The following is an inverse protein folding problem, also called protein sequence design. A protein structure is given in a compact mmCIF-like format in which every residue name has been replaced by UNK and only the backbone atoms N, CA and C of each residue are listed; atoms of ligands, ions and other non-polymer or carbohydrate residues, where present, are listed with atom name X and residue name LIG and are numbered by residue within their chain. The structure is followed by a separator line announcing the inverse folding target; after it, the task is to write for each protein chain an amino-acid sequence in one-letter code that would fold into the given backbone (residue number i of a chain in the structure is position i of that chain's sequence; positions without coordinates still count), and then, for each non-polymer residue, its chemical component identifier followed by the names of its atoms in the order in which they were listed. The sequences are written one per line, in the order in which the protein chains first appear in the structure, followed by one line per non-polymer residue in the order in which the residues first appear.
data_IF_523401563460
#
_entry.id   IF_523401563460
#
_cell.length_a   1.000
_cell.length_b   1.000
_cell.length_c   1.000
_cell.angle_alpha   90.00
_cell.angle_beta   90.00
_cell.angle_gamma   90.00
#
_symmetry.space_group_name_H-M   'P 1'
#
loop_
_entity.id
_entity.type
_entity.pdbx_description
1 polymer ?
#
# COMPACT_ATOMS: atom_id res chain seq x y z
N UNK A 1 7.42 -17.21 19.55
CA UNK A 1 8.11 -16.74 18.21
C UNK A 1 7.44 -15.47 18.35
N UNK A 2 8.04 -13.92 18.03
CA UNK A 2 7.52 -12.47 17.84
C UNK A 2 7.31 -12.81 16.18
N UNK A 3 6.02 -12.23 16.20
CA UNK A 3 5.24 -12.48 15.13
C UNK A 3 5.17 -10.86 14.60
N UNK A 4 5.25 -10.40 13.33
CA UNK A 4 5.81 -8.80 12.99
C UNK A 4 4.48 -8.63 12.15
N UNK A 5 4.16 -6.91 12.29
CA UNK A 5 3.08 -7.05 11.50
C UNK A 5 3.46 -5.19 10.81
N UNK A 6 2.45 -5.35 9.68
CA UNK A 6 2.81 -3.76 9.39
C UNK A 6 0.93 -3.35 8.96
N UNK A 7 0.62 -2.48 9.50
CA UNK A 7 -0.98 -1.97 9.41
C UNK A 7 -0.74 -0.55 8.44
N UNK A 8 -1.57 -0.58 7.63
CA UNK A 8 -1.48 0.99 7.02
C UNK A 8 -3.12 0.58 5.61
N UNK A 9 -2.97 2.00 5.85
CA UNK A 9 -4.55 2.28 4.95
C UNK A 9 -3.57 1.78 3.04
N UNK A 10 -5.05 1.46 2.49
CA UNK A 10 -4.32 0.72 1.23
C UNK A 10 -4.60 2.15 0.17
N UNK A 11 -3.53 2.17 0.24
CA UNK A 11 -3.39 3.25 -0.91
C UNK A 11 -3.50 2.59 -2.82
N UNK A 12 -3.63 3.40 -3.36
CA UNK A 12 -3.61 3.58 -4.95
C UNK A 12 -2.26 3.92 -5.38
N UNK A 13 -1.65 2.43 -6.27
CA UNK A 13 -0.27 2.28 -6.20
C UNK A 13 0.30 3.37 -5.81
N UNK A 14 0.83 2.22 -4.59
CA UNK A 14 1.72 3.33 -3.70
C UNK A 14 2.98 3.01 -3.70
N UNK A 15 4.23 3.72 -3.47
CA UNK A 15 5.66 3.32 -3.72
C UNK A 15 6.41 2.18 -3.20
N UNK A 16 7.30 1.98 -3.65
CA UNK A 16 8.21 0.88 -3.08
C UNK A 16 8.44 0.46 -1.77
N UNK A 17 8.84 1.70 -0.87
CA UNK A 17 9.01 1.42 0.54
C UNK A 17 7.79 0.57 1.00
N UNK A 18 6.39 0.71 0.48
CA UNK A 18 5.56 0.26 1.38
C UNK A 18 5.47 -1.06 0.87
N UNK A 19 5.70 -1.56 -0.25
CA UNK A 19 5.77 -3.03 -0.70
C UNK A 19 7.24 -3.94 0.24
N UNK A 20 8.36 -3.28 0.24
CA UNK A 20 9.02 -3.54 0.87
C UNK A 20 8.90 -3.41 2.61
N UNK A 21 8.08 -2.91 3.45
CA UNK A 21 7.70 -3.30 4.96
C UNK A 21 6.36 -4.32 4.96
N UNK A 22 5.53 -4.26 3.60
CA UNK A 22 4.93 -5.54 3.75
C UNK A 22 5.39 -6.89 3.41
N UNK A 23 6.34 -6.99 2.50
CA UNK A 23 7.26 -8.04 2.40
C UNK A 23 8.26 -8.51 3.53
N UNK A 24 8.71 -7.62 4.12
CA UNK A 24 9.07 -7.89 5.33
C UNK A 24 8.68 -8.07 6.44
N UNK A 25 7.25 -8.14 6.46
CA UNK A 25 6.60 -8.62 7.71
C UNK A 25 5.80 -9.89 7.76
N UNK A 26 5.51 -10.26 8.79
CA UNK A 26 4.87 -11.75 8.89
C UNK A 26 3.64 -11.60 8.26
N UNK A 27 2.61 -10.29 9.00
CA UNK A 27 1.39 -10.06 8.75
C UNK A 27 1.28 -8.49 8.06
N UNK A 28 0.47 -8.41 6.80
CA UNK A 28 -0.18 -7.36 6.40
C UNK A 28 -1.24 -7.04 6.66
N UNK A 29 -1.69 -5.94 7.61
CA UNK A 29 -3.12 -5.38 7.88
C UNK A 29 -3.84 -4.38 7.15
N UNK A 30 -4.29 -4.45 6.21
CA UNK A 30 -4.64 -3.20 5.22
C UNK A 30 -6.04 -2.45 6.23
N UNK A 31 -5.69 -1.31 6.71
CA UNK A 31 -6.44 -0.17 7.95
C UNK A 31 -8.00 -0.02 6.60
N UNK A 32 -8.97 -0.58 6.13
CA UNK A 32 -9.68 0.03 5.37
C UNK A 32 -10.32 0.32 6.05
N UNK A 33 -10.92 0.31 7.34
CA UNK A 33 -12.14 1.17 8.07
C UNK A 33 -11.99 2.31 8.97
N UNK A 34 -10.96 3.21 8.27
CA UNK A 34 -10.42 4.46 8.60
C UNK A 34 -11.36 5.62 8.20
N UNK A 35 -11.48 6.34 8.22
CA UNK A 35 -11.61 8.09 7.46
C UNK A 35 -10.93 8.24 6.52
N UNK A 36 -11.46 8.44 5.22
CA UNK A 36 -11.50 8.86 3.69
C UNK A 36 -10.48 10.35 3.80
N UNK A 37 -9.17 10.12 3.92
CA UNK A 37 -8.51 11.76 3.49
C UNK A 37 -8.62 12.47 2.45
N UNK A 38 -8.88 13.50 2.31
CA UNK A 38 -9.12 14.03 0.84
C UNK A 38 -7.59 14.54 0.33
N UNK A 39 -7.03 14.31 -0.31
CA UNK A 39 -5.97 14.92 -0.92
C UNK A 39 -4.61 14.21 -0.69
N UNK A 40 -4.77 12.94 0.08
CA UNK A 40 -3.87 11.72 0.63
C UNK A 40 -3.47 10.84 -0.97
N UNK A 41 -2.80 9.84 -0.37
CA UNK A 41 -2.94 9.03 -1.63
C UNK A 41 -3.81 7.68 -1.59
N UNK A 42 -4.72 7.79 -1.19
CA UNK A 42 -6.23 6.81 -1.23
C UNK A 42 -6.88 6.39 -2.66
N UNK A 43 -6.66 7.70 -3.25
CA UNK A 43 -7.11 8.14 -4.75
C UNK A 43 -6.53 8.34 -5.98
N UNK A 44 -5.21 8.92 -5.43
CA UNK A 44 -3.93 9.42 -6.46
C UNK A 44 -2.83 8.86 -6.05
N UNK A 45 -1.66 8.77 -7.16
CA UNK A 45 -0.38 8.45 -6.53
C UNK A 45 0.78 9.63 -7.89
N UNK A 46 1.77 9.57 -7.60
CA UNK A 46 2.71 10.49 -8.49
C UNK A 46 3.31 9.35 -9.25
N UNK A 47 2.59 9.95 -10.52
CA UNK A 47 4.10 9.33 -11.68
C UNK A 47 5.01 10.41 -12.08
N UNK A 48 5.43 10.35 -13.15
CA UNK A 48 6.67 11.05 -14.31
C UNK A 48 6.26 11.02 -15.54
N UNK A 49 6.66 11.83 -16.15
CA UNK A 49 5.98 12.18 -17.59
C UNK A 49 7.57 11.55 -18.48
N UNK A 50 7.24 11.36 -19.91
CA UNK A 50 8.80 11.36 -20.50
C UNK A 50 9.89 12.05 -20.42
N UNK A 51 9.59 13.31 -20.00
CA UNK A 51 10.85 14.16 -19.43
C UNK A 51 10.84 14.42 -18.25
N UNK A 52 10.59 12.81 -17.57
CA UNK A 52 10.81 13.12 -15.76
C UNK A 52 9.85 13.76 -15.00
N UNK A 53 8.98 14.76 -15.63
CA UNK A 53 8.66 15.95 -14.72
C UNK A 53 7.22 14.85 -13.69
N UNK A 54 7.18 15.14 -12.65
CA UNK A 54 6.61 14.54 -11.95
C UNK A 54 4.58 15.15 -12.42
N UNK A 55 3.35 14.34 -11.76
CA UNK A 55 2.38 14.48 -12.35
C UNK A 55 1.37 13.89 -11.24
N UNK A 56 0.38 14.06 -10.85
CA UNK A 56 -0.65 13.54 -10.37
C UNK A 56 -1.77 12.49 -11.26
N UNK A 57 -1.45 11.19 -10.92
CA UNK A 57 -2.44 10.18 -11.22
C UNK A 57 -3.58 9.94 -10.53
N UNK A 58 -4.86 10.64 -10.82
CA UNK A 58 -5.72 10.72 -10.19
C UNK A 58 -7.42 9.58 -10.37
N UNK A 59 -7.37 8.91 -9.65
CA UNK A 59 -9.40 8.07 -9.83
C UNK A 59 -10.26 9.39 -9.00
N UNK A 60 -11.34 10.19 -9.95
CA UNK A 60 -12.48 11.04 -8.92
C UNK A 60 -13.16 10.10 -8.25
N UNK A 61 -13.00 10.70 -7.18
CA UNK A 61 -14.00 10.55 -5.95
C UNK A 61 -15.38 11.03 -6.55
N UNK A 62 -16.50 10.48 -6.05
CA UNK A 62 -17.61 10.24 -5.63
C UNK A 62 -17.80 11.62 -4.15
N UNK A 63 -18.39 12.66 -4.93
CA UNK A 63 -18.21 14.13 -3.57
C UNK A 63 -19.26 13.65 -2.13
N UNK A 64 -20.36 12.52 -2.55
CA UNK A 64 -21.23 12.08 -1.48
C UNK A 64 -20.45 11.22 -0.32
N UNK A 65 -19.53 10.71 -0.98
CA UNK A 65 -19.09 9.38 -0.17
C UNK A 65 -17.59 9.77 0.45
N UNK A 66 -16.74 10.74 0.18
CA UNK A 66 -15.78 11.11 0.40
C UNK A 66 -15.33 11.58 1.65
N UNK A 67 -16.91 11.85 3.12
CA UNK A 67 -16.82 12.12 4.10
C UNK A 67 -16.92 10.24 5.18
N UNK A 68 -17.17 9.20 4.33
CA UNK A 68 -16.94 8.31 4.81
C UNK A 68 -15.56 7.40 5.29
N UNK A 69 -15.69 6.09 5.79
CA UNK A 69 -14.78 5.38 5.62
C UNK A 69 -14.00 5.07 4.50
N UNK A 70 -13.01 4.44 4.65
CA UNK A 70 -11.80 4.51 2.70
C UNK A 70 -12.69 3.06 2.05
N UNK A 71 -13.15 2.02 3.14
CA UNK A 71 -14.12 0.66 2.16
C UNK A 71 -15.26 1.53 2.05
N UNK A 72 -15.99 2.52 2.21
CA UNK A 72 -17.16 2.91 2.11
C UNK A 72 -17.07 4.16 0.86
N UNK A 73 -15.83 4.54 0.25
CA UNK A 73 -15.87 5.31 -0.68
C UNK A 73 -15.73 4.92 -2.48
N UNK A 74 -16.30 5.89 -2.81
CA UNK A 74 -16.44 5.36 -4.64
C UNK A 74 -16.14 6.48 -5.50
N UNK A 75 -15.39 5.81 -6.33
CA UNK A 75 -15.71 6.46 -7.86
C UNK A 75 -16.51 7.44 -8.52
N UNK A 76 -16.05 8.34 -8.93
CA UNK A 76 -17.28 9.07 -9.84
C UNK A 76 -17.75 7.74 -10.93
N UNK A 77 -19.19 7.99 -10.53
CA UNK A 77 -20.12 6.76 -11.95
C UNK A 77 -19.59 7.06 -13.51
N UNK A 78 -19.64 8.47 -13.77
CA UNK A 78 -19.15 8.74 -15.00
C UNK A 78 -17.69 8.82 -15.38
N UNK A 79 -16.93 7.87 -14.66
CA UNK A 79 -15.29 8.05 -15.11
C UNK A 79 -14.99 7.14 -16.30
N UNK A 80 -14.17 7.86 -17.43
CA UNK A 80 -14.16 7.42 -18.31
C UNK A 80 -12.88 6.72 -18.41
N UNK A 81 -12.83 5.59 -17.84
CA UNK A 81 -11.83 4.69 -17.27
C UNK A 81 -10.68 4.49 -18.65
N UNK A 82 -11.19 4.33 -19.87
CA UNK A 82 -10.53 3.74 -21.06
C UNK A 82 -9.48 5.64 -21.61
N UNK A 83 -10.63 6.70 -21.18
CA UNK A 83 -10.03 7.66 -21.67
C UNK A 83 -8.53 8.13 -20.77
N UNK A 84 -8.92 8.04 -19.59
CA UNK A 84 -7.81 7.87 -18.59
C UNK A 84 -6.65 7.45 -19.04
N UNK A 85 -7.00 5.61 -19.06
CA UNK A 85 -5.89 5.08 -19.55
C UNK A 85 -4.83 5.34 -20.52
N UNK A 86 -5.53 5.56 -21.85
CA UNK A 86 -4.77 6.22 -23.02
C UNK A 86 -4.05 7.89 -22.47
N UNK A 87 -4.68 8.63 -21.46
CA UNK A 87 -3.80 9.39 -21.29
C UNK A 87 -2.44 9.68 -20.31
N UNK A 88 -2.39 8.19 -19.49
CA UNK A 88 -1.83 7.95 -18.74
C UNK A 88 -0.56 7.46 -19.67
N UNK A 89 -0.54 6.69 -20.36
CA UNK A 89 0.10 5.55 -21.35
C UNK A 89 0.83 6.59 -22.29
N UNK A 90 0.09 7.39 -22.74
CA UNK A 90 0.69 8.81 -23.48
C UNK A 90 1.33 9.64 -22.75
N UNK A 91 1.26 10.15 -21.45
CA UNK A 91 2.23 10.75 -20.84
C UNK A 91 3.45 9.89 -19.86
N UNK A 92 3.10 8.62 -19.90
CA UNK A 92 4.70 8.28 -19.50
C UNK A 92 5.23 7.82 -20.37
N UNK A 93 4.47 7.35 -21.74
CA UNK A 93 5.90 6.57 -22.68
C UNK A 93 5.16 4.81 -22.60
N UNK A 94 4.02 4.63 -22.29
CA UNK A 94 4.07 3.33 -22.20
C UNK A 94 3.37 2.20 -22.84
N UNK A 95 2.28 3.10 -24.02
CA UNK A 95 1.30 2.95 -24.41
C UNK A 95 1.90 1.26 -25.21
N UNK A 96 3.41 1.12 -25.98
CA UNK A 96 3.97 -0.33 -26.62
C UNK A 96 4.59 -0.91 -25.49
N UNK A 97 4.90 -0.57 -24.69
CA UNK A 97 6.22 -1.63 -24.40
C UNK A 97 5.78 -2.02 -22.46
N UNK A 98 4.21 -1.73 -22.08
CA UNK A 98 3.68 -2.49 -20.55
C UNK A 98 2.48 -2.89 -20.75
N UNK A 99 2.25 -3.12 -21.94
CA UNK A 99 0.70 -3.86 -22.66
C UNK A 99 0.11 -4.64 -21.04
N UNK A 100 0.87 -5.48 -20.98
CA UNK A 100 0.13 -6.56 -20.09
C UNK A 100 -0.25 -6.14 -18.61
N UNK A 101 0.88 -4.80 -17.74
CA UNK A 101 0.96 -4.86 -16.94
C UNK A 101 -0.28 -3.47 -16.97
N UNK A 102 -0.48 -2.58 -17.86
CA UNK A 102 -1.36 -1.91 -17.87
C UNK A 102 -2.54 -2.49 -18.35
N UNK A 103 -2.65 -3.51 -19.32
CA UNK A 103 -3.94 -3.94 -19.25
C UNK A 103 -4.34 -4.64 -18.02
N UNK A 104 -3.28 -5.55 -17.22
CA UNK A 104 -4.03 -5.53 -15.68
C UNK A 104 -4.20 -4.78 -14.76
N UNK A 105 -3.58 -3.55 -14.71
CA UNK A 105 -4.33 -2.28 -13.78
C UNK A 105 -5.81 -1.71 -14.04
N UNK A 106 -5.69 -1.72 -15.53
CA UNK A 106 -6.83 -0.99 -15.90
C UNK A 106 -8.03 -1.88 -15.80
N UNK A 107 -8.05 -3.91 -16.02
CA UNK A 107 -9.14 -4.14 -15.85
C UNK A 107 -9.14 -4.52 -14.04
N UNK A 108 -8.31 -4.51 -13.55
CA UNK A 108 -8.65 -4.35 -12.06
C UNK A 108 -9.44 -3.50 -11.55
N UNK A 109 -9.25 -2.06 -12.01
CA UNK A 109 -9.87 -0.62 -11.93
C UNK A 109 -11.32 -1.07 -12.56
N UNK A 110 -11.32 -2.08 -13.53
CA UNK A 110 -12.90 -1.37 -13.85
C UNK A 110 -13.48 -2.66 -13.41
N UNK A 111 -12.69 -4.01 -12.99
CA UNK A 111 -13.73 -5.03 -12.31
C UNK A 111 -14.05 -4.44 -10.87
N UNK A 112 -13.51 -3.87 -9.73
CA UNK A 112 -13.95 -3.44 -8.54
C UNK A 112 -14.34 -1.73 -8.62
N UNK A 113 -14.52 -1.36 -9.96
CA UNK A 113 -15.38 -0.30 -9.60
C UNK A 113 -16.96 -0.35 -9.51
N UNK A 114 -17.16 0.08 -8.67
CA UNK A 114 -16.84 1.82 -7.91
C UNK A 114 -16.02 2.30 -6.85
N UNK A 115 -16.03 0.90 -5.81
CA UNK A 115 -15.15 1.11 -4.53
C UNK A 115 -13.76 1.26 -4.55
N UNK A 116 -13.32 1.99 -3.73
CA UNK A 116 -12.09 2.38 -4.15
C UNK A 116 -11.13 1.98 -3.29
N UNK A 117 -11.36 1.04 -2.20
CA UNK A 117 -10.95 0.35 -1.08
C UNK A 117 -10.73 -1.08 -2.21
N UNK A 118 -11.75 -1.73 -2.61
CA UNK A 118 -11.40 -3.03 -3.50
C UNK A 118 -10.42 -2.49 -4.32
N UNK A 119 -10.49 -1.77 -5.42
CA UNK A 119 -9.45 -1.17 -6.37
C UNK A 119 -7.93 -1.23 -5.79
N UNK A 120 -8.00 -0.63 -4.98
CA UNK A 120 -6.77 -0.62 -4.07
C UNK A 120 -5.87 -1.36 -3.53
N UNK A 121 -6.94 -2.32 -2.88
CA UNK A 121 -6.35 -4.05 -2.44
C UNK A 121 -6.28 -4.79 -3.79
N UNK A 122 -6.65 -5.17 -4.41
CA UNK A 122 -6.46 -5.32 -5.75
C UNK A 122 -4.98 -4.94 -6.65
N UNK A 123 -5.08 -3.89 -6.70
CA UNK A 123 -3.97 -3.43 -6.94
C UNK A 123 -2.73 -3.48 -6.03
N UNK A 124 -2.81 -4.07 -4.58
CA UNK A 124 -1.57 -3.80 -3.91
C UNK A 124 -1.33 -5.31 -4.30
N UNK A 125 -2.34 -6.37 -4.03
CA UNK A 125 -2.05 -7.89 -4.23
C UNK A 125 -1.53 -8.32 -5.40
N UNK A 126 -1.82 -7.81 -6.51
CA UNK A 126 -1.72 -7.99 -7.77
C UNK A 126 0.48 -7.36 -7.90
N UNK A 127 0.71 -6.27 -7.50
CA UNK A 127 1.86 -5.83 -7.37
C UNK A 127 2.68 -6.82 -6.42
N UNK A 128 1.94 -7.12 -5.12
CA UNK A 128 3.14 -8.40 -4.39
C UNK A 128 3.39 -9.33 -5.20
N UNK A 129 2.07 -9.77 -5.79
CA UNK A 129 2.36 -11.27 -6.90
C UNK A 129 3.66 -10.75 -7.99
N UNK A 130 3.47 -10.00 -8.75
CA UNK A 130 4.32 -9.98 -9.68
C UNK A 130 5.82 -9.21 -9.18
N UNK A 131 6.03 -8.95 -7.91
CA UNK A 131 7.25 -8.62 -7.36
C UNK A 131 7.61 -9.75 -6.28
N UNK A 132 6.97 -10.76 -5.99
CA UNK A 132 7.20 -11.96 -5.50
C UNK A 132 7.00 -12.84 -6.62
N UNK A 133 6.84 -12.75 -7.88
CA UNK A 133 6.86 -13.76 -9.10
C UNK A 133 5.95 -15.06 -8.56
N UNK A 134 4.98 -14.85 -7.58
CA UNK A 134 3.89 -15.66 -7.76
C UNK A 134 4.26 -16.58 -6.34
N UNK A 135 5.53 -16.34 -6.01
CA UNK A 135 6.09 -17.04 -4.46
C UNK A 135 5.48 -17.26 -3.18
N UNK A 136 4.77 -17.87 -3.07
CA UNK A 136 4.05 -17.65 -1.67
C UNK A 136 4.46 -17.80 -0.65
N UNK A 137 5.88 -18.53 -0.41
CA UNK A 137 6.53 -18.65 1.08
C UNK A 137 7.39 -16.89 1.32
N UNK A 138 7.15 -16.31 0.59
CA UNK A 138 7.47 -14.75 0.57
C UNK A 138 6.88 -13.59 0.55
N UNK A 139 5.81 -13.97 0.66
CA UNK A 139 4.20 -13.11 0.79
C UNK A 139 3.71 -13.05 2.35
N UNK A 140 3.53 -11.99 3.00
CA UNK A 140 2.58 -12.28 4.73
C UNK A 140 1.37 -12.75 4.39
N UNK A 141 0.33 -12.83 5.28
CA UNK A 141 -0.34 -12.90 5.97
C UNK A 141 -1.25 -11.37 5.46
N UNK A 142 -2.48 -11.59 4.89
CA UNK A 142 -3.02 -10.73 4.54
C UNK A 142 -4.62 -10.59 5.32
N UNK A 143 -4.55 -9.82 5.85
CA UNK A 143 -5.90 -9.09 6.52
C UNK A 143 -6.72 -8.06 6.35
N UNK A 144 -7.60 -7.86 6.44
CA UNK A 144 -8.65 -6.51 6.53
C UNK A 144 -8.94 -5.85 7.79
N UNK A 145 -8.82 -5.09 8.45
CA UNK A 145 -9.56 -4.27 9.76
C UNK A 145 -11.23 -4.38 9.22
N UNK A 146 -11.73 -4.15 8.60
CA UNK A 146 -12.79 -4.29 8.23
C UNK A 146 -13.53 -5.21 8.54
N UNK A 147 -12.75 -6.85 8.13
CA UNK A 147 -13.16 -8.60 8.84
C UNK A 147 -13.15 -8.32 10.08
N UNK A 148 -11.90 -7.79 10.78
CA UNK A 148 -11.41 -8.79 12.07
C UNK A 148 -11.99 -7.48 13.03
N UNK A 149 -11.84 -6.49 13.04
CA UNK A 149 -12.45 -5.41 13.81
C UNK A 149 -13.68 -4.62 13.40
N UNK A 150 -14.94 -4.74 14.08
CA UNK A 150 -15.65 -4.07 13.70
C UNK A 150 -15.90 -2.89 14.69
N UNK A 151 -15.39 -2.48 15.40
CA UNK A 151 -15.30 -1.27 16.66
C UNK A 151 -14.82 -0.27 16.05
N UNK A 152 -15.64 0.73 15.91
CA UNK A 152 -15.04 2.53 15.78
C UNK A 152 -14.30 3.07 16.94
N UNK A 153 -12.88 3.37 16.52
CA UNK A 153 -12.08 3.50 17.38
C UNK A 153 -12.26 4.94 17.83
N UNK A 154 -12.01 5.67 18.69
CA UNK A 154 -11.83 7.10 19.16
C UNK A 154 -9.86 7.61 19.30
N UNK A 155 -9.50 6.32 19.72
CA UNK A 155 -8.05 6.27 18.85
C UNK A 155 -7.39 5.30 18.69
N UNK A 156 -6.50 5.75 17.86
CA UNK A 156 -5.70 5.51 16.88
C UNK A 156 -5.14 4.58 17.09
N UNK A 157 -4.09 4.74 18.73
CA UNK A 157 -2.89 3.79 18.95
C UNK A 157 -3.76 2.49 19.04
N UNK A 158 -5.32 2.62 20.15
CA UNK A 158 -5.54 1.68 21.29
C UNK A 158 -6.22 0.87 19.92
N UNK A 159 -6.81 1.11 18.87
CA UNK A 159 -7.00 -0.13 17.45
C UNK A 159 -5.83 -0.40 16.80
N UNK A 160 -4.70 0.00 16.91
CA UNK A 160 -3.34 -0.59 16.37
C UNK A 160 -3.46 -1.93 17.16
N UNK A 161 -3.26 -1.71 18.96
CA UNK A 161 -3.24 -3.16 19.89
C UNK A 161 -3.94 -3.81 19.25
N UNK A 162 -5.54 -3.08 19.24
CA UNK A 162 -6.21 -4.41 19.25
C UNK A 162 -6.03 -5.09 17.50
N UNK A 163 -5.77 -4.75 17.04
CA UNK A 163 -5.26 -4.88 15.47
C UNK A 163 -3.98 -6.25 15.22
N UNK A 164 -3.42 -5.93 16.82
CA UNK A 164 -2.05 -6.74 16.72
C UNK A 164 -2.83 -7.71 17.89
N UNK A 165 -3.77 -7.43 18.57
CA UNK A 165 -4.14 -8.72 19.37
C UNK A 165 -4.93 -9.47 18.42
N UNK A 166 -6.04 -9.08 17.77
CA UNK A 166 -6.81 -10.27 16.71
C UNK A 166 -6.06 -11.07 15.88
N UNK A 167 -5.01 -10.47 15.49
CA UNK A 167 -3.75 -11.45 14.67
C UNK A 167 -2.79 -11.78 15.45
N UNK A 168 -2.85 -11.79 16.33
CA UNK A 168 -1.38 -12.47 17.28
C UNK A 168 0.05 -12.18 17.18
N UNK A 169 0.15 -11.10 16.63
CA UNK A 169 1.10 -9.83 16.36
C UNK A 169 1.67 -9.25 17.66
N UNK A 170 2.89 -9.19 18.00
CA UNK A 170 3.42 -8.75 19.44
C UNK A 170 4.61 -7.50 18.53
N UNK A 171 4.72 -7.48 17.72
CA UNK A 171 5.75 -6.46 16.61
C UNK A 171 5.20 -5.84 15.60
N UNK A 172 4.66 -4.22 16.05
CA UNK A 172 4.47 -4.01 14.64
C UNK A 172 5.74 -2.91 13.92
N UNK A 173 5.73 -2.70 12.65
CA UNK A 173 6.90 -2.22 11.93
C UNK A 173 6.33 -1.07 11.39
N UNK A 174 7.08 -0.08 11.36
CA UNK A 174 6.63 1.64 11.09
C UNK A 174 7.75 2.10 10.28
N UNK A 175 6.98 3.36 9.80
CA UNK A 175 7.74 4.45 8.69
C UNK A 175 7.88 5.37 10.14
N UNK A 176 8.69 6.47 9.98
CA UNK A 176 9.35 7.24 10.89
C UNK A 176 7.85 8.74 10.55
N UNK A 177 7.24 8.45 9.74
CA UNK A 177 5.67 9.27 9.86
C UNK A 177 4.52 8.90 10.51
N UNK A 178 4.24 7.32 10.80
CA UNK A 178 3.29 6.72 11.80
C UNK A 178 4.08 6.49 12.90
N UNK A 179 5.57 6.34 13.42
CA UNK A 179 6.18 6.13 14.52
C UNK A 179 5.62 7.29 15.70
N UNK A 180 5.60 9.06 14.55
CA UNK A 180 5.42 10.08 15.48
C UNK A 180 4.27 10.44 15.53
N UNK A 181 3.28 9.51 15.11
CA UNK A 181 1.40 9.68 14.60
C UNK A 181 0.93 9.22 16.36
N UNK A 182 1.33 8.11 16.80
CA UNK A 182 1.18 6.99 17.94
C UNK A 182 1.39 7.39 18.80
N UNK A 183 0.92 7.48 20.21
CA UNK A 183 1.19 7.23 21.30
C UNK A 183 2.34 5.44 21.80
N UNK A 184 2.67 5.92 22.13
CA UNK A 184 4.19 4.89 22.23
C UNK A 184 4.14 4.17 24.30
N UNK A 185 3.90 4.71 24.69
CA UNK A 185 3.52 4.26 25.95
C UNK A 185 2.36 3.30 25.80
N UNK A 186 1.05 3.89 24.75
CA UNK A 186 -0.09 2.89 24.84
C UNK A 186 0.27 1.54 24.07
N UNK A 187 0.99 1.37 23.38
CA UNK A 187 1.80 0.26 22.55
C UNK A 187 2.74 -0.35 23.62
N UNK A 188 3.65 0.21 24.63
CA UNK A 188 4.54 -0.21 25.53
C UNK A 188 3.86 -1.20 26.75
N UNK A 189 2.38 -0.36 27.12
CA UNK A 189 1.53 -0.97 28.21
C UNK A 189 0.80 -2.17 27.29
N UNK A 190 1.06 -2.87 26.64
CA UNK A 190 0.22 -3.64 26.05
C UNK A 190 0.85 -4.94 25.25
N UNK A 191 2.76 -4.50 25.85
CA UNK A 191 3.59 -5.34 25.17
C UNK A 191 3.79 -5.26 23.71
N UNK A 192 3.34 -4.45 22.86
CA UNK A 192 3.66 -4.36 22.11
C UNK A 192 5.09 -3.66 21.36
N UNK A 193 6.00 -4.66 20.59
CA UNK A 193 7.24 -4.19 20.06
C UNK A 193 6.94 -3.08 18.74
N UNK A 194 8.27 -2.01 18.76
CA UNK A 194 8.00 -1.22 17.16
C UNK A 194 9.22 -1.48 16.87
N UNK A 195 9.57 -1.65 15.67
CA UNK A 195 10.44 -1.63 14.50
C UNK A 195 10.34 -0.44 13.44
N UNK A 196 11.29 0.39 13.96
CA UNK A 196 11.13 1.69 12.88
C UNK A 196 12.21 1.43 12.34
N UNK A 197 11.40 1.44 10.97
CA UNK A 197 12.30 1.69 9.48
C UNK A 197 11.72 2.43 9.30
N UNK A 198 13.13 3.42 9.25
CA UNK A 198 13.54 5.01 8.96
C UNK A 198 14.54 4.74 8.47
N UNK A 199 14.82 3.54 7.71
CA UNK A 199 16.28 3.35 6.74
C UNK A 199 16.33 4.11 5.39
N UNK A 200 17.19 4.72 4.68
CA UNK A 200 17.05 4.59 3.59
C UNK A 200 17.07 4.11 2.41
N UNK A 201 15.81 3.50 1.54
CA UNK A 201 15.38 2.67 0.50
C UNK A 201 16.16 3.02 -0.49
N UNK A 202 16.85 3.91 -1.10
CA UNK A 202 17.05 4.08 -2.17
C UNK A 202 15.56 4.64 -3.46
N UNK A 203 14.40 4.84 -2.77
CA UNK A 203 13.44 5.14 -3.22
C UNK A 203 12.58 6.49 -2.88
N UNK A 204 12.23 7.15 -3.45
CA UNK A 204 11.49 8.14 -3.60
C UNK A 204 10.01 7.97 -2.53
N UNK A 205 10.25 8.35 -1.72
CA UNK A 205 8.90 7.65 -0.72
C UNK A 205 7.43 8.42 -1.63
N UNK A 206 6.97 9.03 -2.33
CA UNK A 206 5.82 9.68 -3.26
C UNK A 206 5.86 9.21 -4.28
N UNK A 207 6.87 8.73 -5.28
CA UNK A 207 6.66 8.19 -6.48
C UNK A 207 6.11 6.48 -6.52
N UNK A 208 5.24 6.51 -7.45
CA UNK A 208 4.92 5.19 -7.03
C UNK A 208 5.13 4.18 -7.78
N UNK A 209 5.43 2.82 -7.60
CA UNK A 209 6.04 2.01 -7.87
C UNK A 209 5.74 1.22 -9.00
N UNK A 210 4.70 1.98 -9.71
CA UNK A 210 4.02 1.27 -11.10
C UNK A 210 5.55 2.18 -12.14
N UNK A 211 5.47 3.76 -11.49
CA UNK A 211 6.65 4.83 -12.23
C UNK A 211 8.07 4.25 -12.38
N UNK A 212 8.53 3.13 -11.07
CA UNK A 212 10.12 2.54 -11.22
C UNK A 212 9.60 1.39 -12.31
N UNK A 213 9.05 0.60 -12.37
CA UNK A 213 8.46 -0.72 -13.12
C UNK A 213 8.13 0.10 -14.53
N UNK A 214 8.17 0.78 -15.05
CA UNK A 214 8.02 1.94 -16.42
C UNK A 214 9.38 2.31 -16.66
N UNK A 215 10.06 2.44 -15.95
CA UNK A 215 11.35 2.76 -16.43
C UNK A 215 12.25 1.94 -16.18
N UNK A 216 12.69 1.10 -15.26
CA UNK A 216 13.31 0.20 -14.91
C UNK A 216 13.16 -1.40 -15.26
N UNK A 217 11.77 -1.78 -15.51
CA UNK A 217 11.59 -3.16 -15.67
C UNK A 217 10.72 -3.50 -14.40
N UNK A 218 10.28 -4.86 -14.66
CA UNK A 218 9.37 -5.51 -13.47
C UNK A 218 10.67 -6.22 -12.80
N UNK A 219 11.79 -7.39 -13.78
CA UNK A 219 12.60 -7.77 -13.08
C UNK A 219 13.42 -7.21 -12.14
N UNK A 220 13.93 -5.49 -12.60
CA UNK A 220 14.77 -4.79 -11.89
C UNK A 220 14.39 -4.42 -10.31
N UNK A 221 12.97 -3.89 -10.49
CA UNK A 221 12.43 -3.58 -9.33
C UNK A 221 12.17 -4.76 -8.48
N UNK A 222 11.90 -6.07 -8.98
CA UNK A 222 11.52 -6.82 -8.09
C UNK A 222 12.91 -7.70 -7.20
N UNK A 223 14.10 -7.56 -8.22
CA UNK A 223 15.34 -7.91 -7.37
C UNK A 223 15.51 -6.99 -6.53
N UNK A 224 15.80 -5.67 -7.02
CA UNK A 224 15.53 -4.92 -5.81
C UNK A 224 15.10 -4.54 -4.69
N UNK A 225 13.87 -4.58 -4.48
CA UNK A 225 12.97 -5.07 -3.65
C UNK A 225 13.29 -6.20 -2.97
N UNK A 226 12.93 -7.24 -3.11
CA UNK A 226 13.54 -8.40 -2.39
C UNK A 226 15.14 -8.65 -1.90
N UNK A 227 16.12 -8.00 -2.56
CA UNK A 227 17.39 -7.72 -1.82
C UNK A 227 17.15 -6.70 -0.49
N UNK A 228 16.31 -5.79 -0.68
CA UNK A 228 16.20 -4.95 0.76
C UNK A 228 15.21 -5.90 1.34
N UNK A 229 14.24 -6.29 1.28
CA UNK A 229 13.30 -7.31 2.29
C UNK A 229 14.42 -8.80 2.99
N UNK A 230 15.18 -9.10 2.40
CA UNK A 230 15.62 -10.30 2.75
C UNK A 230 16.84 -9.26 3.86
N UNK A 231 17.44 -8.35 3.10
CA UNK A 231 18.11 -7.66 4.52
C UNK A 231 17.03 -7.01 5.27
N UNK A 232 16.17 -6.71 5.31
CA UNK A 232 15.29 -6.28 6.74
C UNK A 232 14.98 -7.65 7.04
N UNK A 233 14.31 -8.76 6.97
CA UNK A 233 13.91 -9.78 7.55
C UNK A 233 15.66 -9.99 8.46
N UNK A 234 16.10 -9.96 8.05
CA UNK A 234 17.58 -10.43 9.08
C UNK A 234 17.60 -9.56 10.20
N UNK A 235 17.55 -8.05 9.63
CA UNK A 235 17.31 -7.03 10.69
C UNK A 235 16.85 -6.57 11.83
N UNK A 236 15.52 -6.93 11.23
CA UNK A 236 14.36 -7.38 12.29
C UNK A 236 14.19 -8.91 12.77
N UNK A 237 15.07 -10.04 12.96
CA UNK A 237 15.41 -10.95 13.14
C UNK A 237 16.36 -10.11 14.65
N UNK A 238 17.31 -9.41 14.48
CA UNK A 238 18.44 -9.44 15.35
C UNK A 238 17.54 -8.78 16.36
N UNK A 239 16.69 -7.88 16.26
CA UNK A 239 15.88 -6.93 17.11
C UNK A 239 14.80 -7.48 17.94
N UNK A 240 14.55 -8.41 17.79
CA UNK A 240 13.89 -9.65 18.44
C UNK A 240 14.48 -9.90 19.61
#
# INVERSE_FOLDING_TARGET
MTRSVMIHQPHFLPWPPYFIRILSSDVFIILDNVTFQKDSFHNRTILTDINGKEFWFSLPVNHKTRTKTINQVTICENFQIDKMNKSICTKTGTLKKYNDINFAIWDIIKQYSPNISEINIKLIEYIIDIITQGNESIKPEIYRSSKIDKKIWSNKTEHLVNLCNNTKCDTIVMGKYSYNCHDLNILKENEINIILDDRDMSYNPKISILDYIYRYGIDNVSKSILSIVNENKFYYERRK
#
